data_IF_638891881961
#
_entry.id   IF_638891881961
#
_cell.length_a   1.000
_cell.length_b   1.000
_cell.length_c   1.000
_cell.angle_alpha   90.00
_cell.angle_beta   90.00
_cell.angle_gamma   90.00
#
_symmetry.space_group_name_H-M   'P 1'
#
loop_
_entity.id
_entity.type
_entity.pdbx_description
1 polymer ?
#
# COMPACT_ATOMS: atom_id res chain seq x y z
N UNK A 1 19.50 -23.27 1.32
CA UNK A 1 20.06 -21.98 2.13
C UNK A 1 18.32 -21.59 2.69
N UNK A 2 18.41 -21.50 4.71
CA UNK A 2 17.56 -20.97 4.99
C UNK A 2 16.94 -19.89 4.78
N UNK A 3 15.78 -19.44 4.14
CA UNK A 3 15.46 -17.47 3.90
C UNK A 3 15.87 -17.00 5.04
N UNK A 4 15.77 -17.25 6.40
CA UNK A 4 16.09 -16.44 7.30
C UNK A 4 14.80 -15.48 7.40
N UNK A 5 13.50 -15.67 7.30
CA UNK A 5 12.46 -14.67 7.61
C UNK A 5 12.06 -14.07 9.09
N UNK A 6 12.35 -13.39 9.46
CA UNK A 6 12.02 -12.72 10.99
C UNK A 6 11.31 -12.00 11.30
N UNK A 7 9.96 -12.34 11.79
CA UNK A 7 8.89 -12.06 12.85
C UNK A 7 9.33 -10.90 14.05
N UNK A 8 8.43 -10.25 14.53
CA UNK A 8 8.88 -8.84 15.63
C UNK A 8 7.94 -9.19 16.85
N UNK A 9 8.11 -9.10 17.82
CA UNK A 9 7.15 -8.76 18.75
C UNK A 9 7.86 -7.98 19.85
N UNK A 10 7.43 -7.21 20.59
CA UNK A 10 7.59 -6.10 21.39
C UNK A 10 7.17 -6.39 22.85
N UNK A 11 8.44 -6.57 23.96
CA UNK A 11 7.95 -6.71 25.28
C UNK A 11 7.75 -5.45 25.99
N UNK A 12 6.44 -5.26 26.68
CA UNK A 12 5.95 -4.21 27.27
C UNK A 12 7.16 -3.39 28.81
N UNK A 13 8.46 -3.93 28.75
CA UNK A 13 8.53 -3.74 30.31
C UNK A 13 9.93 -2.75 29.80
N UNK A 14 10.32 -2.31 28.34
CA UNK A 14 11.59 -1.59 28.04
C UNK A 14 11.41 -0.31 27.67
N UNK A 15 11.44 0.53 28.50
CA UNK A 15 12.02 1.92 28.24
C UNK A 15 13.40 2.09 28.07
N UNK A 16 13.79 2.48 27.24
CA UNK A 16 15.44 2.70 26.62
C UNK A 16 16.24 1.84 26.21
N UNK A 17 15.40 0.93 25.79
CA UNK A 17 15.85 -0.34 24.55
C UNK A 17 15.39 0.24 23.09
N UNK A 18 17.00 0.74 22.44
CA UNK A 18 16.63 1.06 20.77
C UNK A 18 16.44 -0.43 20.03
N UNK A 19 14.83 -0.77 19.97
CA UNK A 19 14.00 -2.06 19.39
C UNK A 19 14.78 -1.63 17.88
N UNK A 20 15.27 -3.15 17.01
CA UNK A 20 15.62 -2.74 15.57
C UNK A 20 13.96 -3.52 15.12
N UNK A 21 13.54 -2.52 14.72
CA UNK A 21 12.33 -2.80 14.06
C UNK A 21 12.08 -3.72 12.71
N UNK A 22 12.59 -3.62 12.16
CA UNK A 22 12.81 -4.56 10.83
C UNK A 22 13.98 -5.05 10.68
N UNK A 23 14.50 -6.33 10.22
CA UNK A 23 15.53 -6.90 9.69
C UNK A 23 15.10 -7.68 8.35
N UNK A 24 16.05 -6.92 7.13
CA UNK A 24 15.90 -7.45 6.00
C UNK A 24 17.52 -8.40 5.38
N UNK A 25 17.52 -8.82 4.87
CA UNK A 25 18.97 -9.98 4.34
C UNK A 25 19.40 -9.06 3.19
N UNK A 26 20.51 -9.06 2.54
CA UNK A 26 21.12 -7.95 1.74
C UNK A 26 20.51 -8.64 0.35
N UNK A 27 19.78 -9.91 0.06
CA UNK A 27 19.04 -10.16 -0.87
C UNK A 27 17.95 -9.54 -1.07
N UNK A 28 17.03 -9.09 -0.05
CA UNK A 28 15.77 -8.77 -0.26
C UNK A 28 15.70 -7.45 0.46
N UNK A 29 17.02 -6.61 0.78
CA UNK A 29 16.43 -5.44 1.24
C UNK A 29 16.71 -4.16 -0.30
N UNK A 30 16.39 -4.82 -1.27
CA UNK A 30 16.82 -3.95 -2.89
C UNK A 30 15.42 -3.86 -3.61
N UNK A 31 14.63 -5.23 -3.08
CA UNK A 31 13.11 -5.58 -3.19
C UNK A 31 12.30 -5.61 -2.43
N UNK A 32 12.48 -4.99 -1.59
CA UNK A 32 11.60 -5.63 -0.32
C UNK A 32 10.54 -4.10 -0.45
N UNK A 33 9.04 -4.06 -0.53
CA UNK A 33 8.65 -3.24 -0.43
C UNK A 33 7.80 -3.15 1.08
N UNK A 34 7.90 -2.29 2.31
CA UNK A 34 7.40 -1.99 3.53
C UNK A 34 5.89 -1.26 3.47
N UNK A 35 4.87 -2.18 3.30
CA UNK A 35 3.34 -1.45 3.74
C UNK A 35 3.72 -1.12 5.03
N UNK A 36 3.13 -0.02 5.09
CA UNK A 36 2.53 0.76 6.41
C UNK A 36 1.05 0.69 6.18
N UNK A 37 0.47 0.50 7.61
CA UNK A 37 -1.02 0.81 7.98
C UNK A 37 -0.70 1.57 8.74
N UNK A 38 -1.10 2.73 8.55
CA UNK A 38 -1.04 4.12 9.57
C UNK A 38 -2.10 5.39 8.88
N UNK A 39 -2.68 6.41 9.86
CA UNK A 39 -3.67 7.01 9.63
C UNK A 39 -3.76 8.27 9.43
N UNK A 40 -2.10 8.61 9.39
CA UNK A 40 -1.86 10.24 9.62
C UNK A 40 -0.25 10.81 8.97
N UNK A 41 -0.34 11.18 8.81
CA UNK A 41 1.46 11.90 8.17
C UNK A 41 2.64 11.56 8.78
N UNK A 42 2.11 12.27 10.37
CA UNK A 42 3.44 11.85 11.16
C UNK A 42 3.50 10.83 11.68
N UNK A 43 3.08 9.91 11.46
CA UNK A 43 2.96 8.51 12.49
C UNK A 43 3.86 7.58 11.43
N UNK A 44 3.26 8.38 9.99
CA UNK A 44 3.75 7.81 8.61
C UNK A 44 5.19 7.71 8.70
N UNK A 45 5.93 8.68 8.98
CA UNK A 45 7.27 9.50 8.90
C UNK A 45 7.88 8.94 10.12
N UNK A 46 7.45 8.92 11.30
CA UNK A 46 8.22 8.34 12.29
C UNK A 46 8.27 6.88 12.00
N UNK A 47 7.63 5.85 11.44
CA UNK A 47 7.42 4.69 11.31
C UNK A 47 8.59 4.80 10.51
N UNK A 48 8.70 5.16 9.29
CA UNK A 48 9.21 5.28 8.12
C UNK A 48 10.35 5.50 8.37
N UNK A 49 11.05 6.28 9.35
CA UNK A 49 12.31 6.66 9.76
C UNK A 49 13.36 5.80 10.17
N UNK A 50 12.42 4.60 10.98
CA UNK A 50 13.08 3.58 12.06
C UNK A 50 13.45 2.68 10.62
N UNK A 51 12.81 2.51 9.96
CA UNK A 51 13.36 0.92 8.82
C UNK A 51 13.86 1.77 6.99
N UNK A 52 13.52 2.93 6.92
CA UNK A 52 14.21 3.81 5.72
C UNK A 52 15.24 2.75 5.18
N UNK A 53 16.71 2.64 5.99
CA UNK A 53 17.76 1.84 5.39
C UNK A 53 17.53 0.80 5.28
N UNK A 54 16.23 0.17 5.95
CA UNK A 54 16.34 -1.57 5.43
C UNK A 54 15.27 -1.80 4.17
N UNK A 55 14.49 -0.86 3.44
CA UNK A 55 13.74 -1.34 2.33
C UNK A 55 13.97 -0.66 1.33
N UNK A 56 13.41 -1.17 0.13
CA UNK A 56 13.59 -0.51 -1.11
C UNK A 56 12.55 0.69 -1.55
N UNK A 57 11.37 0.17 -0.90
CA UNK A 57 10.10 1.49 -1.21
C UNK A 57 9.23 1.54 -0.17
N UNK A 58 8.37 2.18 0.15
CA UNK A 58 7.11 2.32 1.27
C UNK A 58 6.08 2.02 0.25
N UNK A 59 4.65 1.39 0.63
CA UNK A 59 3.20 1.08 0.55
C UNK A 59 2.14 1.63 1.44
N UNK A 60 1.62 2.20 0.74
CA UNK A 60 0.28 2.85 2.07
C UNK A 60 -1.24 2.00 1.87
N UNK A 61 -1.17 1.39 2.61
CA UNK A 61 -2.35 0.20 3.24
C UNK A 61 -3.56 1.31 2.72
N UNK A 62 -4.25 1.33 2.21
CA UNK A 62 -5.59 2.49 1.62
C UNK A 62 -6.78 1.07 1.69
N UNK A 63 -6.82 -0.07 2.16
CA UNK A 63 -7.42 -1.01 1.45
C UNK A 63 -8.13 -2.25 2.34
N UNK A 64 -7.41 -2.32 3.70
CA UNK A 64 -8.02 -3.18 4.43
C UNK A 64 -8.96 -2.90 5.11
N UNK A 65 -9.81 -3.80 5.20
CA UNK A 65 -11.21 -3.86 5.58
C UNK A 65 -11.85 -4.06 7.63
N UNK A 66 -10.15 -4.46 7.80
CA UNK A 66 -10.87 -5.13 8.80
C UNK A 66 -10.78 -4.14 10.25
N UNK A 67 -11.65 -4.37 10.97
CA UNK A 67 -12.28 -3.69 12.61
C UNK A 67 -11.05 -2.30 12.93
N UNK A 68 -9.88 -3.18 13.45
CA UNK A 68 -8.73 -2.43 13.73
C UNK A 68 -8.10 -1.38 13.34
N UNK A 69 -8.04 -1.60 11.87
CA UNK A 69 -7.88 -0.40 10.72
C UNK A 69 -9.03 0.26 10.60
N UNK A 70 -10.11 0.31 10.52
CA UNK A 70 -11.58 1.40 10.59
C UNK A 70 -11.55 2.03 11.78
N UNK A 71 -11.40 1.40 12.86
CA UNK A 71 -11.05 2.20 14.03
C UNK A 71 -10.41 2.65 13.97
N UNK A 72 -8.69 2.53 14.28
CA UNK A 72 -7.58 3.79 13.92
C UNK A 72 -7.38 4.46 12.91
N UNK A 73 -8.66 4.64 12.20
CA UNK A 73 -8.57 5.16 10.77
C UNK A 73 -7.89 5.24 9.41
N UNK A 74 -7.14 3.88 9.54
CA UNK A 74 -6.13 3.67 8.45
C UNK A 74 -7.16 2.68 7.57
N UNK A 75 -6.15 1.87 6.63
CA UNK A 75 -6.68 1.04 5.35
C UNK A 75 -7.93 1.37 5.05
N UNK A 76 -8.63 0.83 4.31
CA UNK A 76 -10.37 1.43 3.83
C UNK A 76 -10.52 2.56 4.72
N UNK A 77 -10.72 2.85 5.55
CA UNK A 77 -11.16 4.19 6.38
C UNK A 77 -10.45 5.32 5.63
N UNK A 78 -9.17 5.15 5.13
CA UNK A 78 -8.46 6.28 4.20
C UNK A 78 -9.53 6.90 2.86
N UNK A 79 -10.01 5.68 2.59
CA UNK A 79 -10.49 6.05 0.92
C UNK A 79 -11.62 7.00 1.23
N UNK A 80 -12.08 7.39 2.31
CA UNK A 80 -13.44 8.44 2.38
C UNK A 80 -12.61 9.95 2.88
N UNK A 81 -10.81 9.71 2.61
CA UNK A 81 -10.35 10.80 3.10
C UNK A 81 -9.25 10.86 1.98
N UNK A 82 -9.08 11.25 0.86
CA UNK A 82 -8.12 11.18 0.09
C UNK A 82 -7.01 11.86 0.20
N UNK A 83 -7.37 13.22 0.67
CA UNK A 83 -6.15 14.54 1.21
C UNK A 83 -5.59 13.92 2.44
N UNK A 84 -5.76 13.18 3.08
CA UNK A 84 -5.20 12.68 4.27
C UNK A 84 -3.97 11.68 3.49
N UNK A 85 -4.22 10.79 2.80
CA UNK A 85 -3.76 10.00 1.60
C UNK A 85 -2.46 10.91 1.15
N UNK A 86 -3.13 11.61 0.32
CA UNK A 86 -2.01 12.56 -0.60
C UNK A 86 -1.36 13.39 0.62
N UNK A 87 -1.77 13.89 1.84
CA UNK A 87 -0.86 14.51 2.97
C UNK A 87 0.51 13.70 3.19
N UNK A 88 -0.33 12.20 3.26
CA UNK A 88 0.95 11.00 4.08
C UNK A 88 2.09 11.21 2.74
N UNK A 89 1.72 10.80 1.72
CA UNK A 89 2.50 10.11 0.44
C UNK A 89 3.52 11.27 0.26
N UNK A 90 3.20 12.87 0.13
CA UNK A 90 3.44 14.12 -0.53
C UNK A 90 4.70 14.29 1.46
N UNK A 91 4.22 13.78 2.52
CA UNK A 91 5.09 13.98 3.48
C UNK A 91 6.37 12.68 3.70
N UNK A 92 6.17 11.51 3.22
CA UNK A 92 7.16 10.51 3.13
C UNK A 92 8.16 11.06 1.63
N UNK A 93 7.46 11.60 0.11
CA UNK A 93 8.34 11.78 -0.56
C UNK A 93 8.99 13.31 -0.39
N UNK A 94 8.88 14.17 0.50
CA UNK A 94 9.40 14.86 0.65
C UNK A 94 10.63 14.69 1.93
N UNK A 95 11.07 13.67 2.50
CA UNK A 95 11.46 13.31 3.90
C UNK A 95 12.50 12.13 3.59
N UNK A 96 12.14 11.60 2.43
CA UNK A 96 12.88 10.15 2.36
C UNK A 96 13.09 10.17 1.40
N UNK A 97 14.76 9.82 0.46
CA UNK A 97 15.01 9.79 -0.76
C UNK A 97 14.29 8.10 -1.38
N UNK A 98 13.58 7.24 -1.11
CA UNK A 98 12.63 5.92 -1.02
C UNK A 98 11.17 6.59 -1.95
N UNK A 99 10.99 5.55 -2.65
CA UNK A 99 10.03 5.40 -3.89
C UNK A 99 8.74 5.31 -2.24
N UNK A 100 7.92 5.70 -3.25
CA UNK A 100 6.28 5.62 -2.49
C UNK A 100 5.16 4.81 -3.12
N UNK A 101 4.45 4.13 -2.95
CA UNK A 101 3.20 3.32 -3.53
C UNK A 101 2.22 3.65 -2.60
N UNK A 102 0.74 3.73 -3.29
CA UNK A 102 -0.26 3.27 -2.57
C UNK A 102 -1.14 2.03 -2.60
N UNK A 103 -1.76 1.25 -2.12
CA UNK A 103 -2.64 -0.09 -2.20
C UNK A 103 -4.01 0.32 -2.12
N UNK A 104 -4.73 0.22 -3.21
CA UNK A 104 -6.14 0.99 -2.87
C UNK A 104 -7.26 -0.20 -3.23
N UNK A 105 -8.44 0.08 -3.14
CA UNK A 105 -9.58 -0.82 -3.73
C UNK A 105 -10.87 0.21 -4.54
N UNK A 106 -11.38 -0.65 -5.26
CA UNK A 106 -12.52 0.29 -5.79
C UNK A 106 -13.37 0.74 -5.09
N UNK A 107 -13.65 2.16 -5.30
CA UNK A 107 -14.77 2.88 -4.40
C UNK A 107 -16.31 2.25 -5.19
N UNK A 108 -17.30 3.01 -5.02
CA UNK A 108 -18.50 2.51 -5.23
C UNK A 108 -18.79 3.05 -6.24
N UNK A 109 -18.45 4.39 -6.80
CA UNK A 109 -17.98 4.52 -8.63
C UNK A 109 -16.59 4.39 -9.52
N UNK A 110 -16.84 4.02 -10.51
CA UNK A 110 -15.42 4.00 -11.65
C UNK A 110 -15.04 5.62 -11.08
N UNK A 111 -16.05 6.60 -11.15
CA UNK A 111 -15.55 8.30 -11.13
C UNK A 111 -14.66 8.35 -10.13
N UNK A 112 -15.44 7.91 -9.26
CA UNK A 112 -14.76 8.29 -7.54
C UNK A 112 -13.07 7.32 -7.74
N UNK A 113 -13.29 6.57 -7.87
CA UNK A 113 -11.75 5.42 -8.40
C UNK A 113 -10.73 6.54 -9.28
N UNK A 114 -10.73 6.63 -10.19
CA UNK A 114 -10.47 7.68 -11.00
C UNK A 114 -10.05 8.65 -10.28
N UNK A 115 -11.33 9.38 -9.43
CA UNK A 115 -10.65 10.91 -8.95
C UNK A 115 -9.46 10.80 -7.74
N UNK A 116 -9.85 9.44 -6.95
CA UNK A 116 -9.12 8.80 -5.86
C UNK A 116 -7.56 9.11 -6.82
N UNK A 117 -7.23 7.70 -7.66
CA UNK A 117 -6.17 7.27 -8.59
C UNK A 117 -5.44 9.11 -8.91
N UNK A 118 -6.18 9.77 -9.29
CA UNK A 118 -5.26 11.23 -9.95
C UNK A 118 -5.23 12.35 -8.69
N UNK A 119 -5.87 12.18 -7.26
CA UNK A 119 -5.51 12.91 -6.70
C UNK A 119 -4.22 12.37 -5.85
N UNK A 120 -4.20 10.98 -5.71
CA UNK A 120 -2.78 10.34 -5.69
C UNK A 120 -1.51 10.57 -6.44
N UNK A 121 -1.45 10.21 -8.04
CA UNK A 121 -0.75 11.20 -8.79
C UNK A 121 -0.34 12.00 -8.34
N UNK A 122 -1.00 13.02 -8.22
CA UNK A 122 -1.09 14.88 -8.10
C UNK A 122 0.09 14.97 -7.13
N UNK A 123 -0.20 13.66 -5.70
CA UNK A 123 0.67 13.94 -4.79
C UNK A 123 1.96 13.34 -4.80
N UNK A 124 2.04 12.86 -6.00
CA UNK A 124 3.33 12.00 -6.06
C UNK A 124 3.67 10.94 -6.04
N UNK A 125 2.98 9.92 -5.57
CA UNK A 125 3.01 8.86 -5.62
C UNK A 125 3.47 7.98 -7.11
N UNK A 126 4.39 6.78 -6.92
CA UNK A 126 5.56 6.16 -7.74
C UNK A 126 4.55 4.88 -8.39
N UNK A 127 3.69 4.66 -7.80
CA UNK A 127 2.74 2.94 -8.16
C UNK A 127 2.22 3.04 -7.75
N UNK A 128 0.78 3.01 -8.52
CA UNK A 128 -0.82 2.35 -7.49
C UNK A 128 -1.12 0.60 -7.53
N UNK A 129 -1.08 0.02 -6.48
CA UNK A 129 -1.93 -1.04 -6.50
C UNK A 129 -3.00 -1.50 -6.34
N UNK A 130 -4.05 -1.90 -7.30
CA UNK A 130 -5.60 -2.00 -6.97
C UNK A 130 -6.19 -2.72 -7.16
N UNK A 131 -6.76 -3.48 -5.70
CA UNK A 131 -7.51 -4.53 -5.71
C UNK A 131 -8.61 -4.46 -5.96
N UNK A 132 -9.19 -4.94 -7.37
CA UNK A 132 -10.78 -5.47 -7.94
C UNK A 132 -11.29 -5.23 -7.12
N UNK A 133 -11.59 -5.06 -5.90
CA UNK A 133 -12.98 -5.90 -5.32
C UNK A 133 -13.63 -4.08 -4.72
N UNK A 134 -14.74 -3.91 -4.31
CA UNK A 134 -15.08 -2.77 -3.36
C UNK A 134 -14.82 -2.69 -2.20
N UNK A 135 -14.65 -1.85 -1.15
CA UNK A 135 -14.22 -2.05 0.11
C UNK A 135 -15.18 -3.38 1.14
N UNK A 136 -16.69 -3.39 0.61
CA UNK A 136 -17.59 -4.40 1.70
C UNK A 136 -17.63 -5.70 1.17
N UNK A 137 -16.96 -6.18 -0.11
CA UNK A 137 -16.24 -7.27 -0.71
C UNK A 137 -15.27 -8.14 0.31
N UNK A 138 -15.92 -9.26 0.19
CA UNK A 138 -14.41 -10.51 0.79
C UNK A 138 -14.13 -11.40 -0.23
N UNK A 139 -13.67 -12.40 -0.05
CA UNK A 139 -12.94 -13.09 -0.94
C UNK A 139 -13.54 -13.79 -1.71
N UNK A 140 -15.31 -14.42 -0.99
CA UNK A 140 -16.42 -15.07 -1.94
C UNK A 140 -16.52 -14.29 -2.57
N UNK A 141 -16.70 -12.87 -3.27
CA UNK A 141 -16.99 -12.20 -4.22
C UNK A 141 -16.19 -12.28 -5.31
N UNK A 142 -16.16 -12.43 -6.47
CA UNK A 142 -15.43 -12.10 -7.84
C UNK A 142 -14.70 -10.70 -8.00
N UNK A 143 -13.47 -10.60 -7.97
CA UNK A 143 -12.87 -9.14 -8.13
C UNK A 143 -13.38 -9.42 -9.99
N UNK A 144 -13.38 -7.91 -9.73
CA UNK A 144 -13.72 -6.95 -10.98
C UNK A 144 -12.89 -6.49 -11.75
N UNK A 145 -11.80 -7.29 -12.53
CA UNK A 145 -10.95 -7.63 -12.69
C UNK A 145 -10.81 -7.05 -14.02
N UNK A 146 -11.92 -6.64 -15.06
CA UNK A 146 -12.34 -5.65 -16.03
C UNK A 146 -12.21 -3.94 -15.90
N UNK A 147 -12.48 -4.10 -14.27
CA UNK A 147 -12.57 -2.31 -14.32
C UNK A 147 -10.88 -2.15 -14.24
N UNK A 148 -9.83 -2.81 -14.29
CA UNK A 148 -8.44 -2.32 -14.34
C UNK A 148 -8.30 -1.57 -15.31
N UNK A 149 -8.33 -2.05 -16.82
CA UNK A 149 -7.91 -1.13 -17.82
C UNK A 149 -8.49 0.22 -17.98
N UNK A 150 -9.64 0.46 -17.44
CA UNK A 150 -10.11 2.01 -17.78
C UNK A 150 -9.08 2.78 -16.54
N UNK A 151 -8.74 1.85 -15.44
CA UNK A 151 -8.17 3.05 -14.65
C UNK A 151 -6.64 3.15 -14.60
N UNK A 152 -5.86 1.95 -15.17
CA UNK A 152 -4.68 2.24 -15.76
C UNK A 152 -4.40 3.47 -17.02
N UNK A 153 -5.26 3.70 -17.59
CA UNK A 153 -5.50 4.95 -18.48
C UNK A 153 -5.46 5.98 -17.94
N UNK A 154 -5.97 6.38 -16.71
CA UNK A 154 -6.67 7.40 -16.27
C UNK A 154 -5.03 8.56 -15.21
N UNK A 155 -4.44 7.73 -15.13
CA UNK A 155 -2.59 8.01 -14.61
C UNK A 155 -1.65 7.50 -15.43
N UNK A 156 -0.56 8.57 -14.83
CA UNK A 156 0.58 8.41 -15.82
C UNK A 156 1.71 6.85 -15.70
N UNK A 157 1.38 7.17 -13.48
CA UNK A 157 2.09 5.97 -12.98
C UNK A 157 1.69 4.75 -13.20
N UNK A 158 2.78 3.57 -12.76
CA UNK A 158 2.55 2.04 -12.78
C UNK A 158 1.00 2.04 -12.04
N UNK A 159 0.49 0.95 -12.88
CA UNK A 159 -1.17 0.89 -11.92
C UNK A 159 -0.32 -1.02 -12.00
N UNK A 160 -0.52 -1.46 -10.44
CA UNK A 160 -0.24 -2.88 -10.49
C UNK A 160 -1.83 -3.51 -9.88
N UNK A 161 -2.40 -4.14 -10.95
CA UNK A 161 -3.52 -5.33 -10.53
C UNK A 161 -3.95 -6.10 -9.63
N UNK A 162 -4.54 -6.30 -8.82
CA UNK A 162 -4.62 -7.38 -7.83
C UNK A 162 -6.36 -7.81 -7.89
N UNK A 163 -6.51 -9.09 -7.70
CA UNK A 163 -7.60 -9.97 -7.05
C UNK A 163 -7.75 -10.93 -8.10
N UNK A 164 -7.79 -12.45 -7.63
CA UNK A 164 -8.38 -13.38 -8.08
C UNK A 164 -7.76 -14.20 -9.31
N UNK A 165 -6.43 -13.45 -9.36
CA UNK A 165 -5.27 -14.24 -10.08
C UNK A 165 -4.56 -15.37 -9.35
N UNK A 166 -4.75 -16.84 -9.61
CA UNK A 166 -4.24 -17.90 -8.84
C UNK A 166 -2.96 -18.22 -9.73
N UNK A 167 -2.82 -18.29 -11.07
CA UNK A 167 -1.70 -18.71 -12.05
C UNK A 167 -1.18 -17.92 -12.70
N UNK A 168 0.17 -18.39 -13.00
CA UNK A 168 1.28 -17.28 -13.60
C UNK A 168 0.51 -16.95 -14.96
N UNK A 169 -0.66 -18.10 -15.76
CA UNK A 169 -1.07 -17.92 -17.00
C UNK A 169 -2.20 -16.96 -17.23
N UNK A 170 -3.05 -16.79 -16.00
CA UNK A 170 -4.10 -16.11 -16.02
C UNK A 170 -3.37 -14.40 -15.98
N UNK A 171 -2.23 -14.24 -14.67
CA UNK A 171 -1.61 -13.18 -14.34
C UNK A 171 -0.98 -12.71 -16.16
N UNK A 172 -0.51 -13.85 -17.13
CA UNK A 172 0.34 -12.71 -18.25
C UNK A 172 -1.14 -12.93 -19.12
N UNK A 173 -2.16 -13.46 -18.69
CA UNK A 173 -3.29 -13.11 -19.41
C UNK A 173 -4.01 -11.51 -19.13
N UNK A 174 -4.37 -11.54 -18.20
CA UNK A 174 -4.88 -10.27 -17.66
C UNK A 174 -4.10 -9.11 -18.01
N UNK A 175 -2.71 -9.42 -17.58
CA UNK A 175 -1.54 -7.93 -18.65
C UNK A 175 -1.78 -7.62 -19.67
N UNK A 176 -2.45 -8.56 -20.07
CA UNK A 176 -2.23 -8.47 -21.92
C UNK A 176 -3.59 -8.07 -22.49
N UNK A 177 -5.11 -7.93 -21.57
CA UNK A 177 -6.65 -7.42 -22.10
C UNK A 177 -6.54 -6.34 -21.80
#
# INVERSE_FOLDING_TARGET
EEIGTVEYWTRPELEGSRTKALFTTAREREKLVLQLGVGDAATALSAAQVVARDVAAFDINCGCPKHFSLSGGMGAALLKRPETIADIVKTLKRNLPLPVSCKIRLLDTEEQTVSLMQTLEKAGVDALSVHCRYVPQRSRTPAHQHMLGPLVRCVGVPVIGNGDVKTYREGREWVQS
#
